data_IF_012014161648
#
_entry.id   IF_012014161648
#
_cell.length_a   1.000
_cell.length_b   1.000
_cell.length_c   1.000
_cell.angle_alpha   90.00
_cell.angle_beta   90.00
_cell.angle_gamma   90.00
#
_symmetry.space_group_name_H-M   'P 1'
#
loop_
_entity.id
_entity.type
_entity.pdbx_description
1 polymer ?
#
# COMPACT_ATOMS: atom_id res chain seq x y z
N UNK A 1 -60.48 5.06 79.86
CA UNK A 1 -59.48 4.73 80.10
C UNK A 1 -59.36 4.10 78.64
N UNK A 2 -58.37 5.44 77.56
CA UNK A 2 -57.25 5.73 77.20
C UNK A 2 -56.59 4.82 76.09
N UNK A 3 -56.31 5.92 75.12
CA UNK A 3 -55.81 6.76 74.31
C UNK A 3 -55.98 6.40 72.92
N UNK A 4 -56.16 7.46 72.32
CA UNK A 4 -55.90 7.40 70.47
C UNK A 4 -54.39 7.55 70.79
N UNK A 5 -53.40 7.00 69.63
CA UNK A 5 -52.02 6.95 69.48
C UNK A 5 -52.43 7.42 67.76
N UNK A 6 -51.80 8.52 67.18
CA UNK A 6 -51.42 9.44 66.16
C UNK A 6 -50.77 8.44 65.45
N UNK A 7 -51.21 8.61 64.22
CA UNK A 7 -50.00 8.37 62.66
C UNK A 7 -48.87 9.18 63.04
N UNK A 8 -48.14 9.05 63.26
CA UNK A 8 -46.71 9.94 63.41
C UNK A 8 -46.26 9.33 61.66
N UNK A 9 -46.22 10.70 60.89
CA UNK A 9 -45.85 10.99 59.66
C UNK A 9 -44.32 11.31 60.07
N UNK A 10 -43.24 10.31 59.71
CA UNK A 10 -41.71 10.93 59.85
C UNK A 10 -41.28 11.62 58.48
N UNK A 11 -41.19 13.55 59.33
CA UNK A 11 -40.80 14.25 58.00
C UNK A 11 -39.35 13.93 57.91
N UNK A 12 -39.11 13.11 56.73
CA UNK A 12 -37.25 13.42 56.92
C UNK A 12 -37.05 14.37 56.25
N UNK A 13 -36.74 15.41 57.26
CA UNK A 13 -36.10 16.81 56.87
C UNK A 13 -34.53 16.23 55.70
N UNK A 14 -34.45 16.67 54.54
CA UNK A 14 -33.48 16.34 53.36
C UNK A 14 -32.70 17.59 54.27
N UNK A 15 -31.14 17.59 54.37
CA UNK A 15 -30.41 18.29 55.14
C UNK A 15 -30.15 19.58 54.35
N UNK A 16 -30.13 20.72 55.02
CA UNK A 16 -29.78 21.63 54.62
C UNK A 16 -28.84 21.98 53.10
N UNK A 17 -27.90 21.14 53.35
CA UNK A 17 -26.64 21.23 52.08
C UNK A 17 -27.39 20.50 50.78
N UNK A 18 -28.01 19.26 50.63
CA UNK A 18 -28.21 18.75 49.69
C UNK A 18 -29.66 19.87 49.31
N UNK A 19 -30.92 20.47 49.89
CA UNK A 19 -31.64 21.36 49.19
C UNK A 19 -30.96 22.34 48.74
N UNK A 20 -30.07 22.81 48.88
CA UNK A 20 -29.28 24.11 48.34
C UNK A 20 -28.22 23.68 46.94
N UNK A 21 -28.06 21.90 46.90
CA UNK A 21 -27.16 21.48 46.05
C UNK A 21 -28.12 21.34 44.68
N UNK A 22 -29.51 20.87 44.90
CA UNK A 22 -30.49 20.48 44.61
C UNK A 22 -31.01 21.84 44.14
N UNK A 23 -31.76 22.98 44.37
CA UNK A 23 -31.44 24.40 44.05
C UNK A 23 -30.95 24.52 43.24
N UNK A 24 -29.16 24.33 43.30
CA UNK A 24 -28.48 24.89 42.32
C UNK A 24 -28.57 24.22 40.68
N UNK A 25 -28.95 22.94 41.16
CA UNK A 25 -29.12 22.20 39.98
C UNK A 25 -30.25 22.04 39.03
N UNK A 26 -31.37 22.60 39.72
CA UNK A 26 -32.29 23.24 39.21
C UNK A 26 -32.35 24.34 38.31
N UNK A 27 -31.77 25.18 38.92
CA UNK A 27 -31.40 26.21 38.34
C UNK A 27 -30.46 26.69 37.50
N UNK A 28 -29.20 25.61 37.58
CA UNK A 28 -28.29 25.19 35.98
C UNK A 28 -29.30 24.68 35.02
N UNK A 29 -30.12 23.71 35.56
CA UNK A 29 -30.92 23.09 34.25
C UNK A 29 -32.13 24.29 33.91
N UNK A 30 -32.58 25.01 34.29
CA UNK A 30 -34.18 26.01 33.97
C UNK A 30 -32.95 26.87 33.10
N UNK A 31 -30.97 27.31 33.46
CA UNK A 31 -30.77 28.13 32.90
C UNK A 31 -30.24 27.54 31.52
N UNK A 32 -29.48 26.09 31.63
CA UNK A 32 -29.49 25.13 30.06
C UNK A 32 -30.89 25.10 29.29
N UNK A 33 -31.77 24.63 29.65
CA UNK A 33 -33.03 24.64 29.36
C UNK A 33 -33.57 26.07 28.59
N UNK A 34 -33.27 27.39 29.11
CA UNK A 34 -33.14 28.77 28.73
C UNK A 34 -32.56 28.95 27.84
N UNK A 35 -31.05 28.56 27.97
CA UNK A 35 -30.16 28.59 26.75
C UNK A 35 -30.08 27.45 25.33
N UNK A 36 -31.00 26.68 25.59
CA UNK A 36 -31.78 25.65 24.30
C UNK A 36 -32.76 26.38 23.41
N UNK A 37 -32.67 27.51 23.67
CA UNK A 37 -33.75 28.38 22.79
C UNK A 37 -33.04 29.24 21.83
N UNK A 38 -31.60 29.67 21.50
CA UNK A 38 -30.96 30.13 20.89
C UNK A 38 -30.25 30.12 20.74
N UNK A 39 -29.37 28.64 19.35
CA UNK A 39 -28.23 28.71 18.82
C UNK A 39 -28.50 30.00 17.75
N UNK A 40 -27.97 30.51 17.63
CA UNK A 40 -27.03 31.62 16.94
C UNK A 40 -27.24 31.27 15.10
N UNK A 41 -27.87 31.91 14.61
CA UNK A 41 -28.32 30.98 13.50
C UNK A 41 -27.22 31.14 12.31
N UNK A 42 -26.17 31.68 12.93
CA UNK A 42 -24.41 31.45 12.03
C UNK A 42 -24.52 29.96 12.20
N UNK A 43 -24.55 29.45 13.41
CA UNK A 43 -24.18 27.96 13.84
C UNK A 43 -25.29 26.99 13.31
N UNK A 44 -26.12 27.09 13.02
CA UNK A 44 -27.24 25.95 12.35
C UNK A 44 -26.58 25.89 11.02
N UNK A 45 -26.40 27.34 10.11
CA UNK A 45 -26.34 27.00 8.65
C UNK A 45 -24.51 26.43 9.12
N UNK A 46 -23.73 26.81 9.63
CA UNK A 46 -22.51 25.89 9.95
C UNK A 46 -22.39 24.34 9.90
N UNK A 47 -23.81 24.00 11.21
CA UNK A 47 -23.86 22.48 11.01
C UNK A 47 -24.80 21.81 9.89
N UNK A 48 -25.70 22.67 9.29
CA UNK A 48 -26.47 22.46 7.79
C UNK A 48 -25.31 22.43 6.53
N UNK A 49 -24.68 23.11 6.05
CA UNK A 49 -23.27 23.38 5.35
C UNK A 49 -22.45 21.89 5.85
N UNK A 50 -22.39 21.96 6.68
CA UNK A 50 -21.01 20.45 7.57
C UNK A 50 -21.77 19.26 6.87
N UNK A 51 -23.23 18.68 7.36
CA UNK A 51 -23.81 17.83 6.88
C UNK A 51 -24.12 17.77 5.57
N UNK A 52 -24.55 18.80 4.46
CA UNK A 52 -24.48 18.55 2.96
C UNK A 52 -23.17 18.15 2.69
N UNK A 53 -21.98 18.83 3.15
CA UNK A 53 -20.31 18.94 2.74
C UNK A 53 -20.30 17.17 2.83
N UNK A 54 -20.75 16.04 4.35
CA UNK A 54 -20.36 15.16 4.56
C UNK A 54 -21.18 14.40 3.74
N UNK A 55 -22.58 14.40 2.98
CA UNK A 55 -23.41 13.57 2.71
C UNK A 55 -22.85 13.70 0.97
N UNK A 56 -22.44 14.85 0.37
CA UNK A 56 -21.19 15.21 -1.02
C UNK A 56 -20.48 14.04 -1.02
N UNK A 57 -19.69 14.12 0.29
CA UNK A 57 -18.10 13.18 0.09
C UNK A 57 -18.07 11.93 0.02
N UNK A 58 -19.62 11.22 0.85
CA UNK A 58 -20.22 10.33 1.05
C UNK A 58 -20.58 9.64 -0.62
N UNK A 59 -21.29 10.21 -1.35
CA UNK A 59 -21.79 9.97 -2.52
C UNK A 59 -20.73 9.92 -3.51
N UNK A 60 -19.91 10.79 -3.18
CA UNK A 60 -18.01 11.06 -4.00
C UNK A 60 -17.42 9.63 -3.61
N UNK A 61 -17.30 9.38 -2.66
CA UNK A 61 -16.87 8.36 -1.94
C UNK A 61 -17.26 6.77 -3.28
N UNK A 62 -18.71 6.78 -3.13
CA UNK A 62 -19.45 5.51 -3.22
C UNK A 62 -19.64 5.64 -4.41
N UNK A 63 -19.34 6.63 -5.35
CA UNK A 63 -19.46 6.41 -6.77
C UNK A 63 -18.01 6.45 -7.35
N UNK A 64 -17.14 6.78 -6.78
CA UNK A 64 -15.68 6.60 -6.81
C UNK A 64 -15.64 4.68 -6.85
N UNK A 65 -16.08 4.33 -5.70
CA UNK A 65 -15.37 3.13 -5.39
C UNK A 65 -16.41 2.04 -6.45
N UNK A 66 -17.51 2.11 -6.58
CA UNK A 66 -18.35 1.89 -8.09
C UNK A 66 -17.60 1.94 -9.13
N UNK A 67 -16.61 3.07 -9.41
CA UNK A 67 -16.00 2.65 -10.44
C UNK A 67 -14.97 2.18 -10.62
N UNK A 68 -14.27 2.27 -9.28
CA UNK A 68 -12.74 1.43 -9.23
C UNK A 68 -13.00 -0.34 -9.69
N UNK A 69 -14.06 -0.41 -8.91
CA UNK A 69 -14.20 -2.06 -8.65
C UNK A 69 -14.94 -2.80 -10.41
N UNK A 70 -15.61 -1.84 -11.23
CA UNK A 70 -15.73 -1.79 -12.01
C UNK A 70 -14.21 -1.59 -13.02
N UNK A 71 -13.56 -1.01 -13.09
CA UNK A 71 -12.10 -0.80 -13.56
C UNK A 71 -11.56 -2.06 -13.32
N UNK A 72 -11.26 -2.74 -12.41
CA UNK A 72 -10.68 -3.73 -11.84
C UNK A 72 -11.26 -4.77 -12.04
N UNK A 73 -12.05 -5.03 -12.47
CA UNK A 73 -13.40 -6.35 -12.90
C UNK A 73 -12.71 -6.45 -14.71
N UNK A 74 -12.83 -5.37 -15.11
CA UNK A 74 -12.32 -4.74 -16.98
C UNK A 74 -10.83 -4.96 -17.05
N UNK A 75 -10.23 -5.15 -15.76
CA UNK A 75 -9.25 -4.87 -16.53
C UNK A 75 -8.66 -3.46 -16.83
N UNK A 76 -9.19 -2.78 -17.07
CA UNK A 76 -9.19 -1.62 -18.37
C UNK A 76 -8.39 -0.37 -17.34
N UNK A 77 -7.74 -0.69 -16.39
CA UNK A 77 -7.15 0.61 -15.56
C UNK A 77 -5.57 0.44 -15.15
N UNK A 78 -4.97 -1.04 -15.58
CA UNK A 78 -4.06 -1.73 -14.85
C UNK A 78 -3.02 -1.07 -15.44
N UNK A 79 -2.05 0.04 -14.80
CA UNK A 79 -0.68 0.52 -15.24
C UNK A 79 0.49 -0.07 -14.54
N UNK A 80 0.79 -1.26 -14.45
CA UNK A 80 1.34 -2.03 -13.64
C UNK A 80 2.03 -2.50 -15.13
N UNK A 81 3.77 -2.58 -15.24
CA UNK A 81 4.19 -2.93 -16.46
C UNK A 81 3.85 -4.61 -16.63
N UNK A 82 3.09 -5.29 -15.79
CA UNK A 82 2.93 -6.94 -15.90
C UNK A 82 1.55 -6.72 -16.56
N UNK A 83 0.88 -5.41 -16.99
CA UNK A 83 -0.49 -5.93 -17.27
C UNK A 83 -1.40 -6.83 -16.86
N UNK A 84 -1.71 -7.20 -15.39
CA UNK A 84 -2.22 -7.23 -14.32
C UNK A 84 -2.03 -7.18 -13.13
N UNK A 85 -3.19 -7.23 -12.26
CA UNK A 85 -3.16 -7.37 -10.73
C UNK A 85 -2.05 -8.23 -10.15
N UNK A 86 -0.92 -8.13 -9.03
CA UNK A 86 -0.44 -8.84 -8.91
C UNK A 86 -0.94 -10.03 -7.59
N UNK A 87 -0.79 -11.13 -8.18
CA UNK A 87 -1.18 -11.97 -7.06
C UNK A 87 -1.74 -12.51 -5.94
N UNK A 88 -0.22 -11.92 -5.33
CA UNK A 88 0.53 -11.85 -3.84
C UNK A 88 -0.50 -10.47 -3.58
N UNK A 89 -0.90 -9.76 -4.03
CA UNK A 89 -2.00 -8.52 -3.34
C UNK A 89 -3.64 -9.16 -3.33
N UNK A 90 -3.74 -9.91 -3.88
CA UNK A 90 -5.69 -10.15 -4.22
C UNK A 90 -6.15 -10.19 -2.74
N UNK A 91 -5.51 -11.61 -1.82
CA UNK A 91 -6.06 -11.37 -0.46
C UNK A 91 -6.48 -10.63 -0.33
N UNK A 92 -5.80 -9.05 0.40
CA UNK A 92 -5.60 -8.06 0.86
C UNK A 92 -6.82 -6.99 0.47
N UNK A 93 -6.87 -7.03 -1.16
CA UNK A 93 -7.60 -6.22 -1.49
C UNK A 93 -9.17 -6.58 -2.20
N UNK A 94 -9.03 -8.19 -1.72
CA UNK A 94 -10.72 -8.72 -1.39
C UNK A 94 -11.15 -8.62 -0.55
N UNK A 95 -10.12 -8.37 1.29
CA UNK A 95 -10.69 -8.04 1.87
C UNK A 95 -11.05 -6.20 2.65
N UNK A 96 -10.15 -5.69 1.75
CA UNK A 96 -10.42 -4.34 1.69
C UNK A 96 -11.44 -3.78 0.88
N UNK A 97 -11.87 -3.94 -0.21
CA UNK A 97 -12.63 -3.86 -1.57
C UNK A 97 -14.14 -4.76 -1.01
N UNK A 98 -14.15 -5.82 -0.39
CA UNK A 98 -16.08 -6.00 0.57
C UNK A 98 -16.52 -5.15 1.45
N UNK A 99 -15.48 -4.59 2.23
CA UNK A 99 -16.07 -3.56 3.20
C UNK A 99 -15.91 -2.25 2.84
N UNK A 100 -17.10 -1.89 2.84
CA UNK A 100 -17.84 -0.50 2.37
C UNK A 100 -17.17 0.85 2.70
N UNK A 101 -16.24 0.94 4.02
CA UNK A 101 -15.45 2.11 3.80
C UNK A 101 -14.16 2.32 3.30
N UNK A 102 -13.50 0.88 2.64
CA UNK A 102 -12.58 1.06 1.47
C UNK A 102 -12.74 0.57 -0.16
N UNK A 103 -11.38 0.98 -0.41
CA UNK A 103 -11.73 1.01 -1.99
C UNK A 103 -10.02 1.02 -2.16
N UNK A 104 -9.23 0.06 -2.90
CA UNK A 104 -8.11 -0.60 -3.25
C UNK A 104 -7.66 0.37 -4.62
N UNK A 105 -6.85 1.37 -4.95
CA UNK A 105 -6.78 2.36 -6.27
C UNK A 105 -5.33 1.74 -6.82
N UNK A 106 -4.21 1.07 -6.35
CA UNK A 106 -3.15 0.73 -7.01
C UNK A 106 -2.74 0.22 -5.56
N UNK A 107 -1.77 -1.19 -6.07
CA UNK A 107 -1.16 -2.02 -5.27
C UNK A 107 -0.16 -2.67 -6.49
N UNK A 108 1.47 -3.33 -5.26
CA UNK A 108 1.99 -3.65 -6.12
C UNK A 108 2.73 -4.72 -4.94
N UNK A 109 2.63 -6.01 -4.92
CA UNK A 109 3.84 -6.84 -4.14
C UNK A 109 5.08 -6.74 -3.26
N UNK A 110 5.55 -6.02 -4.24
CA UNK A 110 7.32 -5.89 -4.10
C UNK A 110 7.86 -6.81 -5.37
N UNK A 111 8.85 -6.42 -6.15
CA UNK A 111 9.91 -6.45 -6.98
C UNK A 111 11.15 -6.42 -6.93
N UNK A 112 11.78 -7.52 -7.04
CA UNK A 112 13.34 -7.50 -7.94
C UNK A 112 13.43 -7.26 -9.61
N UNK A 113 14.43 -6.04 -9.45
CA UNK A 113 14.58 -5.52 -10.94
C UNK A 113 15.56 -5.38 -11.23
N UNK A 114 15.93 -4.90 -12.45
CA UNK A 114 16.91 -4.10 -13.01
C UNK A 114 16.19 -3.33 -13.88
N UNK A 115 16.70 -1.91 -13.20
CA UNK A 115 16.30 -0.92 -14.20
C UNK A 115 17.48 0.08 -14.68
N UNK A 116 17.14 0.04 -15.91
CA UNK A 116 17.93 1.26 -16.82
C UNK A 116 17.30 2.76 -16.97
N UNK A 117 17.85 3.19 -16.13
CA UNK A 117 17.54 4.84 -16.14
C UNK A 117 18.70 6.11 -16.83
N UNK A 118 18.41 7.15 -17.77
CA UNK A 118 19.43 8.07 -18.06
C UNK A 118 19.13 9.22 -16.84
N UNK A 119 20.50 9.57 -16.38
CA UNK A 119 20.79 10.66 -15.82
C UNK A 119 20.26 12.07 -16.58
N UNK A 120 18.94 13.00 -15.98
CA UNK A 120 18.49 14.26 -16.87
C UNK A 120 19.70 15.18 -15.71
N UNK A 121 20.88 15.78 -16.33
CA UNK A 121 21.25 16.63 -15.38
C UNK A 121 20.68 17.95 -15.22
N UNK A 122 19.94 18.31 -14.09
CA UNK A 122 19.23 19.41 -13.82
C UNK A 122 20.33 20.35 -13.50
N UNK A 123 20.29 21.21 -14.73
CA UNK A 123 20.83 22.49 -15.06
C UNK A 123 20.36 23.42 -13.75
N UNK A 124 20.84 23.26 -12.59
CA UNK A 124 20.71 25.04 -11.74
C UNK A 124 20.71 25.88 -12.44
N UNK A 125 19.97 26.67 -13.13
CA UNK A 125 19.81 27.79 -13.63
C UNK A 125 18.65 27.93 -14.34
N UNK A 126 17.87 28.85 -14.49
CA UNK A 126 16.57 29.50 -15.33
C UNK A 126 15.61 28.39 -15.18
N UNK A 127 14.14 28.63 -14.52
CA UNK A 127 13.13 29.02 -14.74
C UNK A 127 12.27 28.34 -15.72
N UNK A 128 11.69 27.42 -16.13
CA UNK A 128 10.71 27.26 -16.79
C UNK A 128 10.07 25.82 -16.74
N UNK A 129 8.82 25.76 -16.48
CA UNK A 129 7.79 24.38 -17.09
C UNK A 129 8.26 23.26 -16.45
N UNK A 130 7.98 22.58 -15.48
CA UNK A 130 7.90 21.39 -15.01
C UNK A 130 6.96 20.69 -15.29
N UNK A 131 7.06 20.21 -16.93
CA UNK A 131 6.23 19.29 -17.15
C UNK A 131 7.10 18.17 -16.56
N UNK A 132 5.96 17.38 -15.84
CA UNK A 132 6.03 15.70 -15.70
C UNK A 132 6.65 14.97 -16.56
N UNK A 133 8.01 14.43 -16.51
CA UNK A 133 8.44 13.97 -17.73
C UNK A 133 7.94 12.09 -17.29
N UNK A 134 7.19 11.59 -18.06
CA UNK A 134 6.80 10.12 -18.07
C UNK A 134 8.26 9.16 -17.79
N UNK A 135 7.62 8.27 -16.87
CA UNK A 135 8.92 6.82 -16.75
C UNK A 135 9.56 6.75 -17.97
N UNK A 136 10.09 6.35 -18.72
CA UNK A 136 11.13 6.07 -19.93
C UNK A 136 10.99 7.28 -20.98
N UNK A 137 11.55 8.33 -21.15
CA UNK A 137 12.26 9.22 -21.83
C UNK A 137 12.97 8.40 -22.96
N UNK A 138 12.75 8.50 -24.07
CA UNK A 138 13.70 8.04 -25.69
C UNK A 138 14.56 7.67 -25.47
N UNK A 139 15.92 7.60 -24.71
CA UNK A 139 16.89 7.33 -24.12
C UNK A 139 17.22 5.94 -23.46
N UNK A 140 15.96 6.13 -22.28
CA UNK A 140 16.24 4.93 -21.49
C UNK A 140 15.31 3.67 -21.17
N UNK A 141 16.08 2.74 -21.69
CA UNK A 141 15.34 1.47 -22.06
C UNK A 141 14.72 1.19 -20.60
N UNK A 142 14.56 1.87 -19.97
CA UNK A 142 13.28 1.31 -18.58
C UNK A 142 13.39 0.16 -18.21
N UNK A 143 12.71 -0.66 -17.73
CA UNK A 143 12.85 -2.33 -16.93
C UNK A 143 13.41 -3.52 -17.62
N UNK A 144 14.39 -3.80 -17.42
CA UNK A 144 15.73 -4.82 -17.86
C UNK A 144 14.44 -6.13 -17.33
N UNK A 145 14.69 -6.57 -16.31
CA UNK A 145 14.04 -7.35 -15.71
C UNK A 145 13.42 -7.09 -14.58
N UNK A 146 11.73 -7.43 -14.22
CA UNK A 146 10.94 -7.36 -13.28
C UNK A 146 10.03 -8.85 -12.68
N UNK A 147 10.59 -8.93 -11.58
CA UNK A 147 10.12 -10.24 -10.95
C UNK A 147 9.02 -10.12 -9.38
N UNK A 148 7.89 -10.40 -9.31
CA UNK A 148 7.31 -9.99 -8.44
C UNK A 148 7.72 -11.63 -7.38
N UNK A 149 8.45 -11.86 -7.65
CA UNK A 149 8.87 -13.28 -6.75
C UNK A 149 10.22 -13.29 -6.37
N UNK A 150 10.44 -14.10 -5.47
CA UNK A 150 11.90 -14.62 -5.44
C UNK A 150 12.63 -15.34 -7.00
N UNK A 151 14.14 -14.96 -7.13
CA UNK A 151 15.17 -15.55 -7.77
C UNK A 151 14.92 -17.32 -7.74
N UNK A 152 14.89 -17.68 -8.59
CA UNK A 152 15.63 -19.30 -8.15
C UNK A 152 16.67 -19.35 -8.85
N UNK A 153 17.51 -20.61 -8.33
CA UNK A 153 18.77 -20.45 -8.49
C UNK A 153 19.54 -20.57 -9.97
N UNK A 154 18.79 -21.17 -10.91
CA UNK A 154 19.10 -20.98 -12.19
C UNK A 154 18.92 -19.59 -12.68
N UNK A 155 18.17 -18.92 -12.23
CA UNK A 155 17.79 -17.66 -12.57
C UNK A 155 18.88 -16.74 -11.72
N UNK A 156 19.38 -16.80 -10.39
CA UNK A 156 20.85 -16.32 -10.04
C UNK A 156 22.00 -16.94 -10.63
N UNK A 157 22.03 -17.08 -11.07
CA UNK A 157 23.43 -17.85 -11.58
C UNK A 157 23.43 -17.53 -13.01
N UNK A 158 22.81 -17.45 -13.84
CA UNK A 158 22.41 -16.71 -15.25
C UNK A 158 22.39 -15.38 -15.13
N UNK A 159 21.79 -14.63 -14.10
CA UNK A 159 21.96 -12.76 -14.03
C UNK A 159 23.20 -12.73 -13.68
N UNK A 160 24.02 -13.75 -12.58
CA UNK A 160 25.66 -13.42 -12.52
C UNK A 160 26.56 -13.36 -13.84
N UNK A 161 26.19 -14.45 -15.08
CA UNK A 161 26.94 -14.68 -15.56
C UNK A 161 26.88 -13.47 -16.91
N UNK A 162 25.68 -13.39 -16.67
CA UNK A 162 24.97 -12.29 -17.82
C UNK A 162 25.27 -10.99 -17.49
N UNK A 163 25.51 -10.46 -15.92
CA UNK A 163 26.57 -9.25 -15.77
C UNK A 163 27.83 -9.14 -15.23
N UNK A 164 28.42 -10.40 -15.33
CA UNK A 164 30.07 -10.26 -14.99
C UNK A 164 30.53 -10.97 -15.71
N UNK A 165 30.26 -11.61 -16.88
CA UNK A 165 30.79 -12.01 -17.89
C UNK A 165 31.23 -10.98 -18.96
N UNK A 166 30.40 -10.54 -19.48
CA UNK A 166 30.04 -10.06 -20.64
C UNK A 166 29.27 -10.83 -21.77
N UNK A 167 29.12 -9.97 -22.71
CA UNK A 167 28.25 -10.62 -24.11
C UNK A 167 29.42 -12.03 -24.85
N UNK A 168 30.75 -11.95 -24.39
CA UNK A 168 31.82 -12.64 -25.26
C UNK A 168 31.89 -14.09 -24.50
N UNK A 169 31.35 -14.47 -23.47
CA UNK A 169 31.80 -15.77 -22.77
C UNK A 169 30.14 -16.94 -23.25
N UNK A 170 29.03 -16.83 -23.95
CA UNK A 170 28.26 -17.97 -24.64
C UNK A 170 29.26 -19.07 -24.98
N UNK A 171 29.77 -20.49 -24.50
CA UNK A 171 30.11 -21.46 -25.40
C UNK A 171 28.83 -21.89 -25.26
N UNK A 172 28.40 -22.21 -26.31
CA UNK A 172 27.24 -23.21 -27.27
C UNK A 172 27.66 -24.45 -26.62
N UNK A 173 26.59 -24.68 -25.57
CA UNK A 173 26.41 -26.30 -25.37
C UNK A 173 25.56 -27.04 -26.41
N UNK A 174 25.74 -27.32 -27.44
CA UNK A 174 24.94 -27.52 -28.58
C UNK A 174 25.03 -29.13 -27.51
N UNK A 175 23.66 -29.49 -27.61
CA UNK A 175 22.84 -30.54 -27.41
C UNK A 175 22.18 -31.11 -28.47
N UNK A 176 22.76 -31.57 -29.57
CA UNK A 176 22.25 -32.45 -30.52
C UNK A 176 22.60 -33.60 -30.04
N UNK A 177 21.39 -34.50 -29.85
CA UNK A 177 21.19 -36.05 -30.05
C UNK A 177 20.86 -36.71 -28.59
N UNK A 178 19.79 -37.21 -28.43
CA UNK A 178 19.33 -38.53 -27.54
C UNK A 178 18.29 -38.21 -27.81
N UNK A 179 17.80 -39.37 -28.40
CA UNK A 179 15.97 -39.74 -28.35
C UNK A 179 15.29 -40.22 -27.17
N UNK A 180 14.03 -39.48 -26.83
CA UNK A 180 13.26 -40.68 -26.31
C UNK A 180 12.81 -40.62 -24.71
N UNK A 181 12.21 -40.00 -23.95
CA UNK A 181 11.43 -40.47 -23.46
C UNK A 181 9.96 -39.40 -22.93
N UNK A 182 8.65 -39.62 -23.27
CA UNK A 182 7.81 -38.92 -22.44
C UNK A 182 7.95 -39.27 -20.82
N UNK A 183 7.74 -37.70 -20.12
CA UNK A 183 7.15 -37.54 -19.13
C UNK A 183 6.60 -36.27 -18.70
N UNK A 184 5.30 -36.39 -18.50
CA UNK A 184 4.27 -35.13 -17.89
C UNK A 184 4.72 -34.91 -16.69
N UNK A 185 5.40 -33.94 -16.65
CA UNK A 185 5.18 -33.05 -14.94
C UNK A 185 4.92 -31.40 -15.57
N UNK A 186 3.52 -31.18 -14.69
CA UNK A 186 2.92 -29.96 -14.90
C UNK A 186 3.71 -29.07 -14.48
N UNK A 187 4.36 -28.12 -15.95
CA UNK A 187 4.98 -27.01 -15.79
C UNK A 187 4.16 -25.80 -15.28
N UNK A 188 4.69 -25.57 -13.74
CA UNK A 188 4.05 -24.26 -13.36
C UNK A 188 5.28 -22.81 -14.09
N UNK A 189 4.42 -22.82 -15.52
CA UNK A 189 5.73 -21.45 -15.98
C UNK A 189 5.59 -20.08 -15.00
N UNK A 190 6.39 -19.72 -14.51
CA UNK A 190 6.75 -18.41 -13.77
C UNK A 190 7.25 -17.30 -14.45
N UNK A 191 6.01 -16.61 -14.98
CA UNK A 191 5.74 -15.95 -15.75
C UNK A 191 6.59 -14.42 -15.70
N UNK A 192 7.78 -13.93 -16.11
CA UNK A 192 8.86 -13.10 -15.86
C UNK A 192 8.45 -11.80 -16.83
N UNK A 193 7.46 -10.69 -16.17
CA UNK A 193 7.21 -10.21 -17.35
C UNK A 193 8.44 -8.46 -16.76
N UNK A 194 9.27 -8.30 -18.09
CA UNK A 194 9.69 -6.89 -17.92
C UNK A 194 10.82 -7.17 -19.67
N UNK A 195 11.15 -6.07 -20.57
CA UNK A 195 11.92 -5.75 -21.18
C UNK A 195 12.96 -5.99 -21.54
N UNK A 196 13.24 -7.20 -21.54
CA UNK A 196 14.21 -8.13 -22.16
C UNK A 196 14.05 -9.34 -22.24
N UNK A 197 13.02 -9.83 -22.41
CA UNK A 197 12.71 -11.26 -22.59
C UNK A 197 11.45 -11.00 -24.17
N UNK A 198 11.92 -11.48 -25.33
CA UNK A 198 11.04 -11.48 -26.26
C UNK A 198 10.18 -12.75 -25.45
N UNK A 199 8.92 -12.96 -25.10
CA UNK A 199 8.20 -14.02 -24.46
C UNK A 199 9.20 -15.38 -24.11
N UNK A 200 9.37 -15.93 -22.86
CA UNK A 200 9.59 -16.74 -22.10
C UNK A 200 10.61 -17.30 -21.71
N UNK A 201 12.06 -16.35 -22.27
CA UNK A 201 13.36 -16.91 -22.10
C UNK A 201 14.38 -15.98 -21.96
N UNK A 202 14.91 -15.87 -20.93
CA UNK A 202 16.38 -15.28 -20.21
C UNK A 202 17.44 -15.33 -21.28
N UNK A 203 17.35 -14.67 -22.23
CA UNK A 203 18.55 -14.55 -23.18
C UNK A 203 19.85 -13.18 -22.61
N UNK A 204 20.67 -13.67 -22.81
CA UNK A 204 21.78 -12.38 -22.23
C UNK A 204 22.16 -11.57 -23.19
N UNK A 205 21.57 -10.35 -23.23
CA UNK A 205 22.03 -9.31 -24.26
C UNK A 205 23.55 -8.25 -23.47
N UNK A 206 23.87 -7.39 -24.41
CA UNK A 206 24.48 -6.33 -24.38
C UNK A 206 24.18 -5.69 -23.49
N UNK A 207 24.66 -5.20 -21.74
CA UNK A 207 24.34 -4.57 -21.25
C UNK A 207 24.12 -3.17 -22.13
N UNK A 208 23.47 -1.76 -21.65
CA UNK A 208 22.98 -0.84 -21.60
C UNK A 208 24.65 -0.16 -21.90
N UNK A 209 25.26 0.46 -22.92
CA UNK A 209 26.82 0.76 -23.13
C UNK A 209 26.72 2.97 -22.18
N UNK A 210 25.30 3.27 -21.78
CA UNK A 210 25.22 4.57 -21.67
C UNK A 210 24.25 4.64 -20.32
N UNK A 211 24.19 5.49 -19.48
CA UNK A 211 23.53 5.70 -18.24
C UNK A 211 23.08 4.76 -17.07
N UNK A 212 22.51 4.73 -16.35
CA UNK A 212 22.56 3.29 -15.13
C UNK A 212 21.63 2.40 -14.91
N UNK A 213 22.51 1.53 -14.74
CA UNK A 213 21.97 0.34 -14.57
C UNK A 213 22.01 -0.40 -13.12
N UNK A 214 20.64 -0.40 -12.54
CA UNK A 214 20.59 -0.18 -10.76
C UNK A 214 19.84 -2.19 -10.50
N UNK A 215 20.17 -2.57 -9.44
CA UNK A 215 19.78 -3.54 -9.43
C UNK A 215 19.15 -3.11 -8.17
N UNK A 216 17.17 -3.42 -7.97
CA UNK A 216 16.77 -3.08 -7.16
C UNK A 216 15.56 -4.20 -6.71
N UNK A 217 15.38 -3.92 -5.14
CA UNK A 217 14.53 -4.73 -4.42
C UNK A 217 13.24 -3.71 -3.62
N UNK A 218 12.56 -3.65 -4.69
CA UNK A 218 11.30 -2.62 -4.20
C UNK A 218 10.00 -3.28 -3.52
N UNK A 219 9.69 -3.07 -1.96
CA UNK A 219 8.76 -3.44 -1.33
C UNK A 219 7.40 -3.65 -1.72
N UNK A 220 6.67 -3.92 -1.07
CA UNK A 220 5.17 -4.11 -1.03
C UNK A 220 4.40 -2.53 -0.82
N UNK A 221 3.47 -1.68 -2.01
CA UNK A 221 3.40 -0.70 -1.60
C UNK A 221 1.46 -0.60 -2.17
N UNK A 222 0.40 -0.59 -1.28
CA UNK A 222 -0.52 0.02 -1.49
C UNK A 222 -1.84 1.00 -1.40
N UNK A 223 -2.22 1.54 -2.27
CA UNK A 223 -2.91 2.92 -2.26
C UNK A 223 -4.21 2.93 -1.62
N UNK A 224 -4.74 2.81 -0.31
CA UNK A 224 -6.81 2.83 -0.59
C UNK A 224 -7.23 4.25 -0.05
N UNK A 225 -8.52 4.01 -1.05
CA UNK A 225 -9.14 5.35 -0.72
C UNK A 225 -10.18 4.93 0.23
N UNK A 226 -10.29 5.56 1.46
CA UNK A 226 -10.96 5.77 2.56
C UNK A 226 -12.06 6.40 2.73
N UNK A 227 -13.66 5.43 2.66
CA UNK A 227 -14.56 7.04 3.08
C UNK A 227 -14.48 7.98 4.11
N UNK A 228 -14.20 8.03 5.24
CA UNK A 228 -13.91 8.66 6.51
C UNK A 228 -12.37 9.09 6.88
N UNK A 229 -11.91 9.66 7.73
CA UNK A 229 -10.70 9.92 8.44
C UNK A 229 -10.61 8.75 9.43
N UNK A 230 -11.75 8.36 10.09
CA UNK A 230 -11.62 7.62 11.07
C UNK A 230 -11.09 6.12 10.59
N UNK A 231 -11.90 5.65 9.51
CA UNK A 231 -11.40 4.62 9.06
C UNK A 231 -10.43 4.24 8.33
N UNK A 232 -9.85 5.62 7.49
CA UNK A 232 -8.13 5.99 7.70
C UNK A 232 -7.41 5.78 8.33
N UNK A 233 -7.40 6.79 9.95
CA UNK A 233 -6.90 6.24 11.03
C UNK A 233 -7.12 4.64 11.47
N UNK A 234 -7.69 3.84 10.93
CA UNK A 234 -7.95 2.66 11.63
C UNK A 234 -7.13 1.57 10.80
N UNK A 235 -6.78 2.11 9.23
CA UNK A 235 -6.25 1.39 8.27
C UNK A 235 -4.74 1.29 8.66
N UNK A 236 -4.04 2.58 8.58
CA UNK A 236 -3.14 3.30 9.35
C UNK A 236 -2.45 2.93 10.37
N UNK A 237 -3.32 2.61 11.28
CA UNK A 237 -2.92 1.75 12.73
C UNK A 237 -2.95 0.13 12.44
N UNK A 238 -3.62 -0.48 11.73
CA UNK A 238 -3.28 -1.90 11.21
C UNK A 238 -2.28 -2.11 10.93
N UNK A 239 -1.78 -1.13 9.26
CA UNK A 239 -0.68 -1.33 8.71
C UNK A 239 0.75 -1.45 9.72
N UNK A 240 0.72 0.65 10.83
CA UNK A 240 1.72 0.62 10.97
C UNK A 240 2.21 -0.19 12.34
N UNK A 241 1.41 0.19 13.23
CA UNK A 241 1.38 -0.79 14.62
C UNK A 241 1.41 -1.93 14.56
N UNK A 242 0.73 -2.91 13.82
CA UNK A 242 0.04 -4.55 13.95
C UNK A 242 1.07 -5.20 12.96
N UNK A 243 1.05 -4.77 11.86
CA UNK A 243 2.23 -5.18 10.85
C UNK A 243 2.92 -4.26 10.42
N UNK A 244 3.94 -3.22 10.94
CA UNK A 244 4.81 -2.76 11.06
C UNK A 244 5.30 -2.40 9.40
N UNK A 245 4.55 -1.55 9.08
CA UNK A 245 4.42 -0.45 7.87
C UNK A 245 4.63 0.67 8.27
N UNK A 246 5.54 1.19 8.83
CA UNK A 246 5.92 2.48 9.44
C UNK A 246 6.26 3.52 8.57
N UNK A 247 6.28 4.01 7.13
CA UNK A 247 5.98 4.95 6.28
C UNK A 247 4.71 4.72 5.50
N UNK A 248 3.70 4.17 6.24
CA UNK A 248 2.50 4.58 6.07
C UNK A 248 1.69 5.92 6.42
N UNK A 249 1.16 6.29 5.61
CA UNK A 249 0.57 7.71 5.92
C UNK A 249 -0.93 8.06 4.76
N UNK A 250 -1.64 8.84 5.59
CA UNK A 250 -3.07 9.28 5.30
C UNK A 250 -2.96 10.76 4.28
N UNK A 251 -3.03 10.63 3.37
CA UNK A 251 -3.21 12.02 2.76
C UNK A 251 -4.07 12.76 3.20
N UNK A 252 -4.08 13.89 3.43
CA UNK A 252 -5.27 15.40 4.19
C UNK A 252 -6.44 15.38 3.23
N UNK A 253 -7.31 15.50 3.93
CA UNK A 253 -8.27 15.51 3.51
C UNK A 253 -8.92 16.84 2.13
N UNK A 254 -9.47 16.83 1.30
CA UNK A 254 -9.37 17.43 0.44
C UNK A 254 -9.89 16.69 -1.05
N UNK A 255 -9.71 15.97 -2.16
CA UNK A 255 -10.69 15.20 -3.39
C UNK A 255 -10.79 13.83 -2.62
N UNK A 256 -10.25 13.65 -2.21
CA UNK A 256 -9.63 12.00 -1.09
C UNK A 256 -9.29 11.90 -0.07
N UNK A 257 -9.61 11.10 0.74
CA UNK A 257 -8.37 10.62 1.90
C UNK A 257 -8.44 9.11 1.39
N UNK A 258 -6.74 9.55 1.31
CA UNK A 258 -5.73 8.12 0.46
C UNK A 258 -5.39 7.71 1.97
N UNK A 259 -5.35 6.54 2.48
CA UNK A 259 -4.03 5.81 3.36
C UNK A 259 -2.94 5.18 2.24
N UNK A 260 -1.75 5.59 2.27
CA UNK A 260 -1.13 4.62 1.32
C UNK A 260 0.06 3.93 1.82
N UNK A 261 -0.31 2.61 2.32
CA UNK A 261 0.47 1.85 2.63
C UNK A 261 1.94 1.03 2.20
N UNK A 262 2.94 1.80 3.03
CA UNK A 262 4.55 1.90 2.78
C UNK A 262 5.45 0.94 3.53
N UNK A 263 6.18 0.09 3.52
CA UNK A 263 7.37 -0.33 4.13
C UNK A 263 8.17 0.36 5.01
N UNK A 264 8.93 -0.07 6.08
CA UNK A 264 9.84 0.95 6.95
C UNK A 264 11.14 1.03 6.07
N UNK A 265 11.80 1.50 6.34
CA UNK A 265 13.62 1.72 5.84
C UNK A 265 14.08 0.77 5.88
N UNK A 266 14.98 -0.11 4.78
CA UNK A 266 15.91 -1.13 5.17
C UNK A 266 15.01 -2.44 4.35
N UNK A 267 13.86 -2.29 3.72
CA UNK A 267 13.13 -3.74 3.31
C UNK A 267 13.75 -3.90 2.21
N UNK A 268 13.82 -2.54 1.16
CA UNK A 268 13.69 -2.50 -0.25
C UNK A 268 15.47 -2.58 -0.22
N UNK A 269 16.29 -1.91 -1.38
CA UNK A 269 17.54 -1.20 -1.67
C UNK A 269 17.32 -0.90 -3.20
N UNK A 270 18.52 -0.01 -3.49
CA UNK A 270 18.89 0.81 -4.68
C UNK A 270 20.66 0.51 -5.09
N UNK A 271 21.23 -0.89 -5.94
CA UNK A 271 22.45 -0.79 -6.22
C UNK A 271 22.80 -0.36 -7.54
N UNK A 272 23.31 1.03 -8.01
CA UNK A 272 24.18 0.27 -9.22
C UNK A 272 25.04 -0.47 -9.31
N UNK A 273 24.90 -0.89 -10.98
CA UNK A 273 25.71 -1.87 -11.04
C UNK A 273 26.74 -1.40 -12.05
N UNK A 274 25.99 -0.63 -12.87
CA UNK A 274 26.99 0.25 -14.20
C UNK A 274 26.35 1.40 -14.18
N UNK A 275 27.29 2.36 -14.16
CA UNK A 275 27.26 3.59 -14.18
C UNK A 275 28.33 4.57 -15.29
N UNK A 276 27.48 5.21 -16.08
CA UNK A 276 28.05 6.13 -17.36
C UNK A 276 28.83 4.87 -18.59
N UNK A 277 27.97 3.74 -18.82
CA UNK A 277 28.77 2.92 -19.45
C UNK A 277 29.31 2.14 -18.60
N UNK A 278 30.02 2.38 -17.94
CA UNK A 278 31.11 1.13 -16.96
C UNK A 278 30.44 0.24 -16.11
N UNK A 279 31.11 -0.62 -16.47
CA UNK A 279 29.99 -1.97 -15.71
C UNK A 279 30.87 -2.24 -14.18
N UNK A 280 30.73 -2.02 -13.24
CA UNK A 280 31.51 -2.13 -12.07
C UNK A 280 31.72 -3.68 -11.35
N UNK A 281 30.58 -4.28 -11.78
CA UNK A 281 30.36 -5.55 -11.37
C UNK A 281 31.09 -6.43 -12.00
N UNK A 282 31.84 -6.11 -13.70
CA UNK A 282 32.86 -6.96 -14.11
C UNK A 282 34.07 -7.82 -13.60
N UNK A 283 33.47 -9.19 -13.56
CA UNK A 283 34.20 -9.96 -13.15
C UNK A 283 33.88 -10.63 -11.49
N UNK A 284 33.04 -9.68 -10.79
CA UNK A 284 32.71 -10.25 -9.37
C UNK A 284 31.63 -10.48 -9.06
N UNK A 285 31.51 -11.72 -9.78
CA UNK A 285 30.59 -12.83 -9.48
C UNK A 285 30.16 -13.60 -7.94
N UNK A 286 31.12 -13.58 -7.05
CA UNK A 286 30.74 -13.55 -6.04
C UNK A 286 30.04 -12.62 -5.30
N UNK A 287 30.03 -11.31 -5.87
CA UNK A 287 29.23 -9.98 -4.85
C UNK A 287 27.78 -10.01 -5.52
N UNK A 288 27.61 -10.21 -6.97
CA UNK A 288 26.19 -10.01 -7.42
C UNK A 288 25.64 -11.08 -7.31
N UNK A 289 26.26 -12.54 -7.21
CA UNK A 289 25.36 -13.32 -6.50
C UNK A 289 25.01 -13.36 -5.06
N UNK A 290 25.57 -12.78 -3.76
CA UNK A 290 25.49 -11.77 -2.53
C UNK A 290 24.21 -11.33 -2.54
N UNK A 291 24.19 -10.05 -3.58
CA UNK A 291 23.41 -9.08 -3.90
C UNK A 291 22.00 -9.90 -4.25
N UNK A 292 22.10 -10.77 -4.90
CA UNK A 292 20.56 -11.14 -5.73
C UNK A 292 20.15 -12.54 -4.34
N UNK A 293 21.09 -12.55 -3.88
CA UNK A 293 20.60 -13.98 -2.40
C UNK A 293 19.53 -13.06 -1.63
N UNK A 294 20.55 -11.02 -1.39
CA UNK A 294 20.32 -10.67 -0.52
C UNK A 294 18.50 -10.15 -1.10
N UNK A 295 18.18 -10.32 -2.37
CA UNK A 295 16.54 -9.67 -3.03
C UNK A 295 15.99 -10.67 -2.96
N UNK A 296 16.14 -11.77 -2.66
CA UNK A 296 15.47 -12.90 -2.05
C UNK A 296 15.27 -12.99 -0.79
N UNK A 297 15.82 -12.58 0.23
CA UNK A 297 16.36 -12.56 1.54
C UNK A 297 15.13 -11.49 2.35
N UNK A 298 14.94 -10.53 1.48
CA UNK A 298 14.21 -9.23 1.46
C UNK A 298 12.49 -9.73 0.81
N UNK A 299 12.98 -10.20 -0.04
CA UNK A 299 11.51 -10.71 -1.11
C UNK A 299 10.77 -11.31 -0.04
N UNK A 300 11.22 -12.29 1.01
CA UNK A 300 10.66 -13.73 1.94
C UNK A 300 10.21 -12.69 2.96
N UNK A 301 11.12 -12.22 3.87
CA UNK A 301 11.14 -10.64 4.55
C UNK A 301 9.41 -10.06 4.07
N UNK A 302 9.52 -9.07 3.04
CA UNK A 302 8.84 -8.48 2.21
C UNK A 302 6.86 -9.19 2.26
N UNK A 303 7.12 -11.09 2.11
CA UNK A 303 5.99 -11.44 1.52
C UNK A 303 5.26 -12.03 2.85
N UNK A 304 6.53 -12.29 4.15
CA UNK A 304 5.90 -12.21 5.37
C UNK A 304 5.27 -11.43 6.41
N UNK A 305 5.61 -10.31 5.88
CA UNK A 305 4.72 -8.91 6.69
C UNK A 305 3.84 -8.24 5.61
N UNK A 306 3.73 -8.82 4.34
CA UNK A 306 2.40 -8.22 3.36
C UNK A 306 1.25 -9.54 4.15
N UNK A 307 1.51 -11.18 4.38
CA UNK A 307 0.43 -11.71 5.61
C UNK A 307 0.62 -11.74 6.54
N UNK A 308 1.20 -10.71 7.87
CA UNK A 308 0.76 -10.12 9.09
C UNK A 308 -0.16 -8.98 8.60
N UNK A 309 0.42 -7.94 7.52
CA UNK A 309 -0.74 -7.05 7.29
C UNK A 309 -2.45 -7.34 6.73
N UNK A 310 -2.02 -8.60 6.35
CA UNK A 310 -3.82 -9.17 5.36
C UNK A 310 -4.58 -9.45 6.93
N UNK A 311 -3.65 -10.31 7.76
CA UNK A 311 -4.22 -10.70 8.91
C UNK A 311 -4.57 -10.02 10.05
N UNK A 312 -3.69 -8.46 10.07
CA UNK A 312 -4.11 -7.30 10.91
C UNK A 312 -5.12 -7.08 10.30
N UNK A 313 -5.78 -6.45 9.48
CA UNK A 313 -6.51 -6.01 8.74
C UNK A 313 -7.91 -7.03 8.82
N UNK A 314 -7.87 -8.36 8.39
CA UNK A 314 -9.03 -8.91 8.74
C UNK A 314 -9.19 -8.94 10.68
N UNK A 315 -8.54 -9.20 11.24
CA UNK A 315 -8.95 -9.69 12.61
C UNK A 315 -9.23 -8.45 12.97
N UNK A 316 -8.83 -6.84 12.52
CA UNK A 316 -9.46 -5.56 13.01
C UNK A 316 -10.98 -5.65 12.27
N UNK A 317 -11.23 -5.48 11.55
CA UNK A 317 -12.40 -5.95 10.39
C UNK A 317 -13.38 -6.65 11.41
N UNK A 318 -13.10 -7.57 11.38
CA UNK A 318 -14.04 -8.68 12.44
C UNK A 318 -14.65 -7.86 13.99
N UNK A 319 -13.99 -7.32 14.66
CA UNK A 319 -14.07 -6.96 16.01
C UNK A 319 -14.79 -5.49 15.19
N UNK A 320 -14.75 -4.85 14.57
CA UNK A 320 -15.83 -3.77 13.88
C UNK A 320 -16.88 -4.07 13.82
N UNK A 321 -17.07 -5.33 12.90
CA UNK A 321 -18.87 -6.36 12.64
C UNK A 321 -19.34 -6.40 13.97
N UNK A 322 -18.70 -7.09 14.86
CA UNK A 322 -19.19 -7.56 16.02
C UNK A 322 -19.51 -6.44 17.31
N UNK A 323 -18.90 -5.19 17.05
CA UNK A 323 -18.90 -3.79 18.03
C UNK A 323 -20.24 -3.21 17.20
N UNK A 324 -20.98 -3.16 15.87
CA UNK A 324 -21.92 -2.59 15.17
C UNK A 324 -22.96 -3.46 15.05
N UNK A 325 -23.12 -4.81 15.07
CA UNK A 325 -24.26 -5.47 15.32
C UNK A 325 -24.73 -5.51 16.76
#
# INVERSE_FOLDING_TARGET
MGEEADAVAVDTEVPAPLQKKQRQNKEWQRLADAQTTLVPPQYQEHKQSYHAKQQQCEKEFVAHKRQVLMNLSSNACDHSPKGGVDRKCLPLMQLLNTHEDYVTTSSCSGRIALFHSVAIAENCGAAESAAAVKRGDKDALGWLLVKHEALTEREVEFLVHALCDGAEGSVVADAAGAAGRQHEEGQREGELDGVWVREGVLRASSLPAFGLVALKMEPFVMHVACRTMESAKWLLSAAAADAGFRNSGVTPPGKKIICGIRHAAGLGFDVPLVMDGVNYVMGQHAYVRRLLQMANTKMHSNDVRLRRLEAAVAARLDKRGATEG
#
